data_IF_720302508236
#
_entry.id   IF_720302508236
#
_cell.length_a   1.000
_cell.length_b   1.000
_cell.length_c   1.000
_cell.angle_alpha   90.00
_cell.angle_beta   90.00
_cell.angle_gamma   90.00
#
_symmetry.space_group_name_H-M   'P 1'
#
loop_
_entity.id
_entity.type
_entity.pdbx_description
1 polymer ?
#
# COMPACT_ATOMS: atom_id res chain seq x y z
N UNK A 1 2.54 32.22 -2.10
CA UNK A 1 1.08 32.90 -1.60
C UNK A 1 0.92 33.71 -0.94
N UNK A 2 0.19 34.68 -0.61
CA UNK A 2 -0.58 35.20 0.78
C UNK A 2 -1.88 34.82 0.36
N UNK A 3 -2.50 35.09 1.55
CA UNK A 3 -4.11 35.08 1.42
C UNK A 3 -4.70 35.92 1.15
N UNK A 4 -4.21 37.25 1.37
CA UNK A 4 -4.71 38.73 0.51
C UNK A 4 -4.69 38.49 -1.15
N UNK A 5 -3.38 37.98 -1.35
CA UNK A 5 -3.37 37.47 -3.00
C UNK A 5 -4.06 36.10 -3.78
N UNK A 6 -4.23 35.56 -2.73
CA UNK A 6 -5.41 34.40 -2.99
C UNK A 6 -6.97 35.02 -2.91
N UNK A 7 -6.96 35.66 -2.47
CA UNK A 7 -8.66 36.17 -1.93
C UNK A 7 -9.09 37.32 -3.37
N UNK A 8 -7.73 37.81 -3.91
CA UNK A 8 -7.76 38.77 -4.76
C UNK A 8 -8.03 38.12 -6.40
N UNK A 9 -7.61 36.81 -6.22
CA UNK A 9 -7.32 36.02 -7.31
C UNK A 9 -8.99 35.03 -7.43
N UNK A 10 -9.53 34.77 -6.06
CA UNK A 10 -10.83 34.52 -6.18
C UNK A 10 -10.57 33.26 -5.60
N UNK A 11 -9.32 32.91 -5.44
CA UNK A 11 -9.01 31.42 -4.79
C UNK A 11 -9.61 30.89 -3.50
N UNK A 12 -10.25 31.67 -2.91
CA UNK A 12 -10.93 31.99 -1.21
C UNK A 12 -11.99 32.23 -0.98
N UNK A 13 -12.96 31.20 -0.65
CA UNK A 13 -14.44 31.91 -0.85
C UNK A 13 -14.84 32.67 0.27
N UNK A 14 -14.50 32.86 1.26
CA UNK A 14 -15.13 33.54 2.55
C UNK A 14 -13.99 34.96 2.44
N UNK A 15 -14.48 36.50 2.53
CA UNK A 15 -14.01 37.42 3.25
C UNK A 15 -13.38 37.48 4.16
N UNK A 16 -11.85 37.59 3.97
CA UNK A 16 -10.81 37.64 4.50
C UNK A 16 -10.38 39.12 5.70
N UNK A 17 -10.28 39.26 6.79
CA UNK A 17 -10.13 40.07 7.35
C UNK A 17 -8.78 40.55 7.45
N UNK A 18 -8.70 41.73 7.16
CA UNK A 18 -7.42 42.60 6.78
C UNK A 18 -6.29 42.46 7.18
N UNK A 19 -6.27 41.67 9.29
CA UNK A 19 -5.52 41.66 9.65
C UNK A 19 -4.68 40.32 9.68
N UNK A 20 -5.46 39.59 9.00
CA UNK A 20 -5.10 38.26 8.22
C UNK A 20 -4.70 38.01 6.36
N UNK A 21 -4.42 38.82 5.76
CA UNK A 21 -3.90 39.07 4.62
C UNK A 21 -2.75 38.96 4.62
N UNK A 22 -1.93 38.84 5.41
CA UNK A 22 -0.28 38.41 5.14
C UNK A 22 0.13 37.06 5.87
N UNK A 23 -0.96 36.27 6.18
CA UNK A 23 -0.38 34.66 6.15
C UNK A 23 -0.25 34.46 5.01
N UNK A 24 1.20 33.15 5.22
CA UNK A 24 1.08 32.21 3.91
C UNK A 24 0.08 31.33 3.90
N UNK A 25 0.22 30.69 2.45
CA UNK A 25 -0.17 29.40 1.75
C UNK A 25 0.51 29.05 0.46
N UNK A 26 0.07 27.98 0.54
CA UNK A 26 0.11 27.53 -1.51
C UNK A 26 -0.67 28.04 -1.96
N UNK A 27 -0.67 28.54 -3.01
CA UNK A 27 -0.95 28.17 -4.29
C UNK A 27 -1.39 26.73 -5.03
N UNK A 28 -2.46 25.89 -5.43
CA UNK A 28 -1.87 24.39 -6.05
C UNK A 28 -2.78 24.89 -7.61
N UNK A 29 -2.92 24.00 -8.38
CA UNK A 29 -3.27 23.33 -9.72
C UNK A 29 -3.42 22.48 -9.92
N UNK A 30 -4.44 21.76 -10.21
CA UNK A 30 -4.05 20.26 -10.31
C UNK A 30 -4.09 20.16 -12.33
N UNK A 31 -3.77 18.96 -12.51
CA UNK A 31 -3.65 18.84 -14.03
C UNK A 31 -4.99 19.03 -14.76
N UNK A 32 -6.06 19.01 -13.75
CA UNK A 32 -7.26 19.20 -14.81
C UNK A 32 -8.08 20.56 -14.73
N UNK A 33 -7.09 21.71 -14.28
CA UNK A 33 -6.95 22.75 -14.30
C UNK A 33 -7.83 23.53 -13.09
N UNK A 34 -7.73 22.72 -12.20
CA UNK A 34 -8.69 22.98 -10.44
C UNK A 34 -7.85 23.94 -9.72
N UNK A 35 -7.96 24.94 -9.63
CA UNK A 35 -7.12 26.10 -8.42
C UNK A 35 -7.59 26.22 -7.30
N UNK A 36 -6.42 26.11 -6.17
CA UNK A 36 -6.66 25.95 -4.76
C UNK A 36 -5.75 26.72 -3.88
N UNK A 37 -6.34 27.63 -2.89
CA UNK A 37 -5.45 27.88 -2.00
C UNK A 37 -5.43 27.54 -0.89
N UNK A 38 -4.29 26.77 0.13
CA UNK A 38 -4.49 26.24 1.39
C UNK A 38 -3.42 27.67 2.48
N UNK A 39 -3.57 27.24 3.59
CA UNK A 39 -2.64 27.70 4.38
C UNK A 39 -1.40 27.26 4.36
N UNK A 40 0.00 27.88 5.00
CA UNK A 40 1.34 26.82 4.72
C UNK A 40 0.92 25.56 5.74
N UNK A 41 0.84 26.00 6.83
CA UNK A 41 0.47 25.16 8.13
C UNK A 41 -0.70 23.56 7.49
N UNK A 42 -1.81 23.82 7.09
CA UNK A 42 -2.72 22.94 6.97
C UNK A 42 -1.97 22.09 5.67
N UNK A 43 -1.52 22.93 4.42
CA UNK A 43 -0.81 22.34 3.34
C UNK A 43 0.59 21.32 3.75
N UNK A 44 1.22 21.96 4.50
CA UNK A 44 2.53 21.20 5.06
C UNK A 44 1.96 19.90 5.75
N UNK A 45 1.29 19.89 6.39
CA UNK A 45 0.24 18.84 7.44
C UNK A 45 -0.32 17.78 6.38
N UNK A 46 -1.20 17.84 5.36
CA UNK A 46 -2.00 17.45 4.29
C UNK A 46 -1.29 17.03 3.22
N UNK A 47 -0.27 17.51 2.65
CA UNK A 47 0.48 17.12 1.45
C UNK A 47 2.06 16.62 1.93
N UNK A 48 2.28 15.68 1.77
CA UNK A 48 4.18 15.25 1.97
C UNK A 48 4.33 15.35 0.20
N UNK A 49 5.74 16.82 0.39
CA UNK A 49 6.31 16.71 -0.44
C UNK A 49 7.33 14.99 -1.39
N UNK A 50 6.34 14.49 -2.85
CA UNK A 50 7.56 13.40 -3.22
C UNK A 50 8.71 14.18 -3.92
N UNK A 51 9.37 13.77 -3.57
CA UNK A 51 11.30 13.40 -3.39
C UNK A 51 11.42 12.08 -4.27
N UNK A 52 12.50 12.91 -5.60
CA UNK A 52 12.61 11.38 -5.88
C UNK A 52 13.46 9.80 -5.06
N UNK A 53 14.05 10.74 -4.29
CA UNK A 53 14.02 9.36 -3.12
C UNK A 53 12.96 9.18 -2.10
N UNK A 54 11.73 9.30 -2.62
CA UNK A 54 10.47 8.43 -1.99
C UNK A 54 10.70 7.21 -1.17
N UNK A 55 10.42 7.30 0.13
CA UNK A 55 10.58 5.87 0.80
C UNK A 55 9.00 5.64 -0.10
N UNK A 56 9.46 3.91 -0.27
CA UNK A 56 8.94 2.88 -0.79
C UNK A 56 7.14 3.10 0.33
N UNK A 57 5.79 3.28 0.02
CA UNK A 57 5.00 3.98 0.94
C UNK A 57 4.60 2.18 0.94
N UNK A 58 3.46 1.56 1.58
CA UNK A 58 2.82 0.22 1.33
C UNK A 58 2.24 0.16 -0.10
N UNK A 59 1.39 1.61 -0.34
CA UNK A 59 0.53 1.45 -1.92
C UNK A 59 1.21 1.17 -2.92
N UNK A 60 2.86 1.56 -3.19
CA UNK A 60 3.69 1.51 -3.87
C UNK A 60 4.25 -0.21 -3.95
N UNK A 61 4.30 -0.21 -2.78
CA UNK A 61 4.59 -2.16 -2.41
C UNK A 61 3.22 -3.02 -2.92
N UNK A 62 2.17 -2.65 -2.70
CA UNK A 62 1.03 -3.42 -3.53
C UNK A 62 0.98 -3.60 -4.82
N UNK A 63 1.70 -2.38 -5.18
CA UNK A 63 2.11 -2.10 -6.75
C UNK A 63 3.24 -3.21 -7.29
N UNK A 64 4.04 -3.07 -6.85
CA UNK A 64 5.25 -4.29 -6.75
C UNK A 64 4.89 -5.79 -6.54
N UNK A 65 3.65 -6.26 -5.59
CA UNK A 65 3.64 -7.60 -4.98
C UNK A 65 2.69 -7.86 -6.50
N UNK A 66 1.62 -6.77 -7.46
CA UNK A 66 0.89 -7.01 -8.03
C UNK A 66 1.78 -7.49 -9.43
N UNK A 67 2.56 -6.58 -9.74
CA UNK A 67 3.72 -7.56 -10.77
C UNK A 67 5.03 -8.54 -10.51
N UNK A 68 4.22 -9.46 -9.17
CA UNK A 68 5.19 -10.35 -9.01
C UNK A 68 6.27 -10.44 -8.08
N UNK A 69 6.84 -8.78 -8.19
CA UNK A 69 7.83 -8.80 -7.01
C UNK A 69 7.54 -8.99 -5.48
N UNK A 70 9.63 -8.88 -5.01
CA UNK A 70 9.44 -9.44 -3.41
C UNK A 70 9.25 -7.68 -2.75
N UNK A 71 8.71 -8.38 -1.79
CA UNK A 71 9.14 -6.77 -0.79
C UNK A 71 9.30 -7.20 0.38
N UNK A 72 10.09 -6.21 1.45
CA UNK A 72 10.36 -6.31 2.55
C UNK A 72 10.34 -5.28 3.40
N UNK A 73 9.91 -4.74 5.12
CA UNK A 73 10.21 -3.77 5.70
C UNK A 73 11.79 -3.91 6.15
N UNK A 74 12.29 -2.66 6.01
CA UNK A 74 13.51 -2.35 6.40
C UNK A 74 13.60 -2.48 8.14
N UNK A 75 12.70 -1.95 8.32
CA UNK A 75 12.37 -2.38 10.36
C UNK A 75 11.98 -4.27 10.43
N UNK A 76 12.22 -4.66 9.69
CA UNK A 76 11.82 -6.32 10.13
C UNK A 76 13.39 -6.76 10.40
N UNK A 77 14.71 -5.75 10.45
CA UNK A 77 16.18 -5.60 10.43
C UNK A 77 16.38 -7.36 11.01
N UNK A 78 17.00 -7.91 9.90
CA UNK A 78 17.57 -8.86 9.94
C UNK A 78 16.86 -10.36 10.22
N UNK A 79 15.72 -10.21 10.36
CA UNK A 79 14.74 -11.76 10.44
C UNK A 79 14.57 -12.43 9.26
N UNK A 80 15.00 -12.03 7.83
CA UNK A 80 15.50 -12.82 6.96
C UNK A 80 13.56 -12.78 6.42
N UNK A 81 12.79 -11.81 6.92
CA UNK A 81 11.37 -11.94 6.46
C UNK A 81 11.08 -11.41 5.14
N UNK A 82 10.49 -11.90 4.34
CA UNK A 82 10.14 -10.62 3.00
C UNK A 82 8.62 -11.66 2.76
N UNK A 83 7.99 -10.56 1.76
CA UNK A 83 6.45 -10.59 1.56
C UNK A 83 5.90 -10.91 -0.40
N UNK A 84 5.60 -12.04 -0.71
CA UNK A 84 5.58 -12.21 -2.06
C UNK A 84 3.86 -12.54 -2.25
N UNK A 85 3.23 -12.04 -3.18
CA UNK A 85 2.09 -12.59 -3.78
C UNK A 85 2.08 -13.85 -4.46
N UNK A 86 1.60 -15.08 -4.13
CA UNK A 86 1.41 -16.00 -4.65
C UNK A 86 0.63 -16.03 -6.39
N UNK A 87 1.02 -16.82 -7.02
CA UNK A 87 0.61 -16.94 -8.29
C UNK A 87 -0.54 -17.40 -8.73
N UNK A 88 -1.79 -16.98 -8.90
CA UNK A 88 -3.37 -17.31 -9.18
C UNK A 88 -3.14 -19.16 -9.16
N UNK A 89 -3.55 -20.38 -8.75
CA UNK A 89 -4.04 -21.22 -9.53
C UNK A 89 -5.17 -22.24 -9.14
N UNK A 90 -5.33 -23.19 -10.45
CA UNK A 90 -6.39 -24.04 -9.90
C UNK A 90 -5.71 -25.91 -9.53
N UNK A 91 -5.96 -25.73 -8.33
CA UNK A 91 -5.81 -27.32 -8.30
C UNK A 91 -7.08 -28.30 -8.48
N UNK A 92 -6.76 -29.11 -9.15
CA UNK A 92 -7.47 -30.27 -9.62
C UNK A 92 -7.50 -31.50 -9.01
N UNK A 93 -8.85 -32.47 -8.95
CA UNK A 93 -8.99 -33.58 -8.24
C UNK A 93 -8.23 -34.38 -8.43
N UNK A 94 -6.94 -34.69 -9.16
CA UNK A 94 -5.87 -35.75 -8.98
C UNK A 94 -4.84 -35.26 -8.68
N UNK A 95 -4.94 -33.88 -7.95
CA UNK A 95 -3.41 -33.41 -7.49
C UNK A 95 -3.55 -33.37 -5.88
N UNK A 96 -5.62 -33.07 -5.83
CA UNK A 96 -5.48 -32.96 -4.18
C UNK A 96 -5.30 -33.49 -2.87
N UNK A 97 -5.31 -35.03 -3.26
CA UNK A 97 -5.37 -36.35 -2.71
C UNK A 97 -3.37 -36.60 -2.44
N UNK A 98 -2.86 -35.76 -3.66
CA UNK A 98 -0.86 -35.82 -2.97
C UNK A 98 -0.94 -34.54 -2.19
N UNK A 99 -1.50 -33.65 -1.89
CA UNK A 99 -1.22 -32.23 -0.89
C UNK A 99 -0.61 -33.05 0.43
N UNK A 100 0.18 -32.86 0.63
CA UNK A 100 1.26 -32.92 2.15
C UNK A 100 0.23 -31.73 2.62
N UNK A 101 0.50 -30.28 2.77
CA UNK A 101 -0.78 -29.59 3.31
C UNK A 101 -1.90 -29.50 3.55
N UNK A 102 -2.82 -30.70 3.39
CA UNK A 102 -4.04 -30.89 3.72
C UNK A 102 -4.17 -31.75 4.60
N UNK A 103 -5.09 -32.35 5.77
CA UNK A 103 -5.22 -33.56 6.51
C UNK A 103 -6.50 -34.20 5.53
N UNK A 104 -6.29 -35.50 5.48
CA UNK A 104 -7.37 -36.30 5.11
C UNK A 104 -9.03 -35.94 5.15
N UNK A 105 -8.87 -36.05 6.07
CA UNK A 105 -10.80 -34.95 6.56
C UNK A 105 -11.18 -33.82 5.44
N UNK A 106 -9.70 -33.00 5.59
CA UNK A 106 -10.41 -31.35 4.49
C UNK A 106 -10.03 -32.29 2.93
N UNK A 107 -9.39 -32.87 2.24
CA UNK A 107 -9.56 -33.36 0.98
C UNK A 107 -10.93 -33.98 1.17
N UNK A 108 -11.14 -34.97 1.65
CA UNK A 108 -12.61 -35.23 1.59
C UNK A 108 -14.04 -34.76 1.28
N UNK A 109 -14.08 -33.31 2.11
CA UNK A 109 -14.46 -32.49 1.69
C UNK A 109 -14.66 -32.12 0.39
N UNK A 110 -13.45 -31.07 0.32
CA UNK A 110 -13.12 -30.64 -1.11
C UNK A 110 -13.57 -31.54 -2.71
N UNK A 111 -13.06 -32.99 -2.47
CA UNK A 111 -13.64 -33.80 -3.39
C UNK A 111 -15.04 -34.16 -3.22
N UNK A 112 -15.85 -33.86 -2.22
CA UNK A 112 -17.11 -34.52 -1.89
C UNK A 112 -17.71 -32.86 -2.45
N UNK A 113 -16.46 -31.70 -2.33
CA UNK A 113 -18.02 -30.78 -2.82
C UNK A 113 -17.18 -30.30 -4.31
N UNK A 114 -16.79 -29.45 -4.40
CA UNK A 114 -16.69 -29.11 -6.34
C UNK A 114 -15.29 -29.32 -6.52
N UNK A 115 -14.38 -29.96 -6.17
CA UNK A 115 -13.78 -31.49 -6.52
C UNK A 115 -12.69 -30.46 -6.88
N UNK A 116 -12.18 -29.26 -6.62
CA UNK A 116 -11.13 -28.19 -7.19
C UNK A 116 -10.94 -27.01 -5.58
N UNK A 117 -9.25 -26.29 -5.95
CA UNK A 117 -8.91 -25.65 -4.97
C UNK A 117 -8.73 -24.47 -5.79
N UNK A 118 -9.44 -23.09 -5.76
CA UNK A 118 -8.66 -21.97 -6.59
C UNK A 118 -7.94 -21.33 -5.56
N UNK A 119 -6.76 -20.71 -5.68
CA UNK A 119 -5.92 -19.71 -5.44
C UNK A 119 -5.51 -18.23 -5.65
N UNK A 120 -6.37 -17.66 -5.55
CA UNK A 120 -6.77 -16.08 -6.23
C UNK A 120 -6.10 -15.01 -5.27
N UNK A 121 -5.87 -14.65 -4.38
CA UNK A 121 -4.79 -13.56 -3.89
C UNK A 121 -3.93 -13.74 -2.68
N UNK A 122 -3.54 -14.81 -2.53
CA UNK A 122 -2.98 -15.45 -1.69
C UNK A 122 -1.51 -14.72 -1.54
N UNK A 123 -1.12 -13.50 -0.15
CA UNK A 123 0.20 -13.20 -0.32
C UNK A 123 0.62 -14.34 0.95
N UNK A 124 2.45 -14.90 1.18
CA UNK A 124 3.03 -15.31 2.10
C UNK A 124 3.97 -14.48 2.20
N UNK A 125 3.85 -14.71 4.00
CA UNK A 125 5.13 -14.09 3.98
C UNK A 125 6.05 -15.01 4.84
N UNK A 126 7.46 -14.90 3.90
CA UNK A 126 8.20 -16.06 4.19
C UNK A 126 9.54 -15.57 4.79
N UNK A 127 10.34 -16.24 5.80
CA UNK A 127 11.24 -16.23 6.51
C UNK A 127 12.40 -17.28 6.05
N UNK A 128 13.31 -16.42 4.75
CA UNK A 128 14.49 -17.47 4.49
C UNK A 128 15.24 -18.12 5.84
N UNK A 129 15.43 -17.42 6.72
CA UNK A 129 16.56 -18.01 8.16
C UNK A 129 15.77 -19.10 8.45
N UNK A 130 14.68 -19.42 8.29
CA UNK A 130 13.75 -21.00 8.78
C UNK A 130 13.32 -21.84 7.77
N UNK A 131 13.22 -21.28 6.66
CA UNK A 131 11.96 -21.84 5.83
C UNK A 131 10.42 -21.85 6.03
N UNK A 132 10.81 -21.04 6.92
CA UNK A 132 8.97 -20.95 7.31
C UNK A 132 7.91 -19.90 6.50
N UNK A 133 6.91 -20.41 5.71
CA UNK A 133 5.97 -19.34 5.37
C UNK A 133 4.39 -19.27 5.49
N UNK A 134 4.02 -18.46 6.40
CA UNK A 134 2.49 -18.15 6.81
C UNK A 134 2.30 -17.11 5.76
N UNK A 135 0.49 -17.46 6.28
CA UNK A 135 -0.12 -16.19 5.22
C UNK A 135 0.42 -14.64 5.72
N UNK A 136 0.24 -13.69 5.00
CA UNK A 136 0.76 -12.87 5.18
C UNK A 136 -1.05 -11.82 5.05
N UNK A 137 -1.28 -11.15 6.50
CA UNK A 137 -2.34 -10.14 6.82
C UNK A 137 -1.05 -9.07 7.19
N UNK A 138 -1.54 -7.78 6.20
CA UNK A 138 -0.56 -6.66 6.42
C UNK A 138 -1.45 -6.13 8.01
N UNK A 139 -0.38 -5.92 9.21
CA UNK A 139 -1.18 -5.04 10.17
C UNK A 139 -1.49 -3.49 9.63
N UNK A 140 -2.42 -2.61 10.59
CA UNK A 140 -2.12 -1.16 10.50
C UNK A 140 -0.78 -0.05 10.05
N UNK A 141 -0.33 -1.03 11.16
CA UNK A 141 1.54 -0.51 11.28
C UNK A 141 1.97 -1.13 10.11
N UNK A 142 1.90 -1.67 9.11
CA UNK A 142 2.44 -2.11 7.95
C UNK A 142 1.55 -1.69 6.52
N UNK A 143 0.60 -1.29 6.78
CA UNK A 143 -0.42 -0.17 5.54
C UNK A 143 0.03 1.00 6.22
N UNK A 144 0.40 2.24 7.18
CA UNK A 144 1.22 3.04 7.73
C UNK A 144 2.75 2.89 7.68
N UNK A 145 3.04 2.17 7.47
CA UNK A 145 4.97 2.39 6.84
C UNK A 145 5.34 2.61 5.37
N UNK A 146 6.34 3.40 5.76
CA UNK A 146 7.25 4.53 4.66
C UNK A 146 8.19 3.58 3.92
N UNK A 147 8.71 2.55 5.04
CA UNK A 147 10.04 1.64 5.12
C UNK A 147 10.08 0.45 4.27
N UNK A 148 9.23 0.55 3.03
CA UNK A 148 9.26 -0.83 2.42
C UNK A 148 10.66 -0.98 1.28
N UNK A 149 10.94 -1.89 0.88
CA UNK A 149 12.06 -2.33 0.16
C UNK A 149 11.99 -3.76 -1.32
N UNK A 150 12.16 -3.18 -2.12
CA UNK A 150 12.10 -4.45 -3.39
C UNK A 150 13.34 -5.20 -2.94
N UNK A 151 13.20 -6.43 -2.86
CA UNK A 151 14.06 -7.51 -2.79
C UNK A 151 14.81 -7.76 -4.20
N UNK A 152 16.14 -7.85 -3.93
CA UNK A 152 16.70 -8.20 -5.61
C UNK A 152 17.25 -9.65 -5.67
#
# INVERSE_FOLDING_TARGET
MTLGEACSKGLVKSEIEKNESYKLGYHTRTEYGYESWSLKKLFEESYREVKEETPICFGDAIDVLKQGGVIRRKGWNGKGLMVFKQVPAHIESDVIPKMQSLPQSAKDLILKGKGFIDYTSQCLIYNENTGRADSWVPSISDVFADDWEIVQ
#
